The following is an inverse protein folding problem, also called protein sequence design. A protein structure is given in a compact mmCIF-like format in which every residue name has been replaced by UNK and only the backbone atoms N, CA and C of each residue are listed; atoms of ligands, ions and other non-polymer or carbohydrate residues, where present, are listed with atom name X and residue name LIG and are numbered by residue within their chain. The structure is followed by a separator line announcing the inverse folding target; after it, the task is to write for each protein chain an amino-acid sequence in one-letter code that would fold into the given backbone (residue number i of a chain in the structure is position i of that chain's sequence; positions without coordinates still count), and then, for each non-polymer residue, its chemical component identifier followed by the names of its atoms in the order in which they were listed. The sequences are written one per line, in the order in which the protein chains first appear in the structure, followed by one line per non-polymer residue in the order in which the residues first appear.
data_IF_658189687444
#
_entry.id   IF_658189687444
#
_cell.length_a   1.000
_cell.length_b   1.000
_cell.length_c   1.000
_cell.angle_alpha   90.00
_cell.angle_beta   90.00
_cell.angle_gamma   90.00
#
_symmetry.space_group_name_H-M   'P 1'
#
loop_
_entity.id
_entity.type
_entity.pdbx_description
1 polymer ?
#
# COMPACT_ATOMS: atom_id res chain seq x y z
N UNK A 1 30.06 -11.17 19.92
CA UNK A 1 28.56 -12.02 19.68
C UNK A 1 27.69 -10.77 18.49
N UNK A 2 27.37 -12.06 17.78
CA UNK A 2 26.65 -11.53 16.66
C UNK A 2 24.82 -11.21 17.55
N UNK A 3 24.09 -10.33 18.00
CA UNK A 3 22.88 -10.46 18.43
C UNK A 3 22.24 -10.91 17.02
N UNK A 4 21.36 -12.41 17.04
CA UNK A 4 20.54 -12.61 16.07
C UNK A 4 19.04 -11.69 16.09
N UNK A 5 19.02 -10.63 15.18
CA UNK A 5 17.40 -10.02 15.11
C UNK A 5 16.73 -10.97 14.46
N UNK A 6 16.05 -11.69 14.90
CA UNK A 6 14.85 -12.51 13.80
C UNK A 6 13.77 -11.22 13.84
N UNK A 7 13.70 -10.91 12.96
CA UNK A 7 12.50 -10.25 12.82
C UNK A 7 11.56 -10.94 11.84
N UNK A 8 10.15 -10.77 12.21
CA UNK A 8 8.84 -12.11 11.61
C UNK A 8 8.37 -11.07 10.55
N UNK A 9 8.73 -11.94 9.45
CA UNK A 9 8.00 -11.17 7.64
C UNK A 9 6.59 -12.07 8.33
N UNK A 10 5.25 -11.31 8.75
CA UNK A 10 4.41 -11.85 8.46
C UNK A 10 3.45 -11.69 7.67
N UNK A 11 3.44 -12.86 6.47
CA UNK A 11 2.46 -12.58 5.31
C UNK A 11 1.27 -13.14 5.82
N UNK A 12 0.19 -12.23 6.17
CA UNK A 12 -1.14 -13.07 6.84
C UNK A 12 -1.62 -13.70 5.52
N UNK A 13 -2.03 -14.51 4.42
CA UNK A 13 -3.22 -14.67 4.24
C UNK A 13 -4.41 -15.04 4.96
N UNK A 14 -5.21 -13.99 4.97
CA UNK A 14 -6.34 -14.01 5.46
C UNK A 14 -7.16 -15.10 4.34
N UNK A 15 -8.33 -15.51 5.05
CA UNK A 15 -9.16 -16.49 4.39
C UNK A 15 -10.26 -15.69 3.77
N UNK A 16 -10.01 -15.09 2.57
CA UNK A 16 -11.69 -14.33 2.35
C UNK A 16 -12.91 -15.05 2.57
N UNK A 17 -13.33 -14.42 4.10
CA UNK A 17 -14.50 -15.08 4.16
C UNK A 17 -15.87 -14.09 3.78
N UNK A 18 -16.57 -14.23 2.65
CA UNK A 18 -17.10 -13.72 1.68
C UNK A 18 -18.50 -13.82 3.03
N UNK A 19 -18.69 -12.78 3.39
CA UNK A 19 -20.43 -12.61 4.43
C UNK A 19 -20.61 -11.00 3.94
N UNK A 20 -21.84 -11.00 2.95
CA UNK A 20 -22.63 -10.05 3.10
C UNK A 20 -22.41 -9.05 2.88
N UNK A 21 -22.92 -8.42 1.77
CA UNK A 21 -22.24 -6.91 0.96
C UNK A 21 -21.12 -5.68 1.07
N UNK A 22 -20.09 -6.69 1.73
CA UNK A 22 -18.98 -5.53 1.83
C UNK A 22 -18.29 -5.02 0.48
N UNK A 23 -18.08 -3.93 0.76
CA UNK A 23 -17.93 -3.31 -0.63
C UNK A 23 -16.35 -2.97 -1.20
N UNK A 24 -15.75 -2.93 0.11
CA UNK A 24 -13.92 -3.08 -0.42
C UNK A 24 -13.88 -3.87 0.68
N UNK A 25 -12.96 -5.15 0.14
CA UNK A 25 -12.37 -5.81 1.13
C UNK A 25 -10.68 -5.90 1.05
N UNK A 26 -10.21 -6.46 2.36
CA UNK A 26 -8.36 -6.54 2.21
C UNK A 26 -8.52 -7.76 1.65
N UNK A 27 -7.15 -8.21 0.41
CA UNK A 27 -6.95 -9.01 0.08
C UNK A 27 -5.71 -9.51 0.22
N UNK A 28 -4.62 -8.26 0.82
CA UNK A 28 -3.48 -9.43 1.64
C UNK A 28 -3.13 -7.82 2.27
N UNK A 29 -2.46 -8.38 3.37
CA UNK A 29 -1.59 -7.12 4.10
C UNK A 29 -0.02 -7.36 4.69
N UNK A 30 0.92 -6.82 4.88
CA UNK A 30 1.94 -6.58 5.35
C UNK A 30 2.24 -5.79 6.42
N UNK A 31 3.30 -5.90 7.30
CA UNK A 31 3.40 -4.92 8.10
C UNK A 31 5.19 -5.39 8.23
N UNK A 32 5.90 -4.10 7.84
CA UNK A 32 7.54 -3.42 8.09
C UNK A 32 7.93 -3.39 9.59
N UNK A 33 8.33 -3.82 10.05
CA UNK A 33 9.60 -3.55 11.70
C UNK A 33 10.32 -2.47 11.32
N UNK A 34 10.72 -1.29 11.75
CA UNK A 34 11.94 -0.58 11.61
C UNK A 34 12.12 0.03 12.46
N UNK A 35 13.88 -0.17 13.34
CA UNK A 35 13.99 0.39 14.42
C UNK A 35 14.65 1.75 13.61
N UNK A 36 13.96 3.22 14.54
CA UNK A 36 14.24 4.30 14.15
C UNK A 36 14.47 4.79 15.30
N UNK A 37 16.15 5.20 15.79
CA UNK A 37 16.74 5.35 17.08
C UNK A 37 16.25 4.64 18.19
N UNK A 38 15.54 5.00 19.12
CA UNK A 38 15.10 4.38 20.17
C UNK A 38 13.72 3.82 20.28
N UNK A 39 12.77 4.11 18.86
CA UNK A 39 11.27 3.96 18.10
C UNK A 39 11.23 2.22 17.88
N UNK A 40 10.59 1.59 17.63
CA UNK A 40 10.36 0.98 16.55
C UNK A 40 8.94 1.40 15.89
N UNK A 41 9.37 1.82 14.48
CA UNK A 41 7.62 2.02 13.35
C UNK A 41 7.49 0.68 12.88
N UNK A 42 6.08 0.41 12.67
CA UNK A 42 5.67 -0.56 12.20
C UNK A 42 4.79 0.36 11.29
N UNK A 43 5.18 -0.09 9.96
CA UNK A 43 5.30 0.35 8.49
C UNK A 43 3.87 -0.81 7.87
N UNK A 44 3.19 -0.19 7.79
CA UNK A 44 1.51 -1.50 7.84
C UNK A 44 0.75 -1.04 6.42
N UNK A 45 0.76 -2.35 4.94
CA UNK A 45 0.20 -2.27 4.29
C UNK A 45 -0.72 -3.05 3.66
N UNK A 46 -1.51 -2.17 2.57
CA UNK A 46 -2.96 -3.60 2.39
C UNK A 46 -3.05 -3.26 1.22
N UNK A 47 -3.54 -4.27 0.20
CA UNK A 47 -4.41 -4.28 -0.71
C UNK A 47 -5.87 -4.51 -0.81
N UNK A 48 -6.85 -3.43 -1.03
CA UNK A 48 -8.05 -3.38 -0.60
C UNK A 48 -8.63 -3.89 -2.49
N UNK A 49 -9.88 -4.60 -2.48
CA UNK A 49 -10.31 -4.28 -3.94
C UNK A 49 -11.54 -4.49 -3.48
N UNK A 50 -12.58 -4.27 -4.43
CA UNK A 50 -13.87 -3.22 -4.33
C UNK A 50 -14.32 -4.40 -5.43
N UNK A 51 -15.36 -4.93 -4.39
CA UNK A 51 -16.01 -6.01 -4.76
C UNK A 51 -17.80 -5.55 -5.14
N UNK A 52 -17.69 -4.53 -4.59
CA UNK A 52 -18.91 -3.93 -5.27
C UNK A 52 -19.54 -3.43 -7.19
N UNK A 53 -20.36 -3.44 -7.37
CA UNK A 53 -21.22 -3.12 -8.49
C UNK A 53 -21.20 -1.47 -8.83
N UNK A 54 -20.78 -0.65 -7.99
CA UNK A 54 -20.42 0.94 -7.97
C UNK A 54 -19.26 0.96 -7.51
N UNK A 55 -18.61 2.31 -7.79
CA UNK A 55 -17.55 3.20 -7.65
C UNK A 55 -18.08 3.50 -5.60
N UNK A 56 -16.79 3.02 -5.14
CA UNK A 56 -16.61 3.55 -3.75
C UNK A 56 -15.34 4.38 -3.22
N UNK A 57 -15.87 4.89 -1.99
CA UNK A 57 -14.73 5.22 -1.45
C UNK A 57 -14.88 4.84 0.14
N UNK A 58 -12.93 4.87 0.60
CA UNK A 58 -13.28 5.31 1.89
C UNK A 58 -13.77 5.77 2.81
N UNK A 59 -14.74 6.03 3.39
CA UNK A 59 -15.39 6.82 4.50
C UNK A 59 -14.16 6.79 5.87
N UNK A 60 -14.25 5.65 6.30
CA UNK A 60 -13.66 5.98 7.39
C UNK A 60 -12.64 3.96 8.01
N UNK A 61 -11.71 4.17 8.35
CA UNK A 61 -11.16 2.84 9.01
C UNK A 61 -9.77 2.60 9.65
N UNK A 62 -10.41 2.06 10.26
CA UNK A 62 -9.24 1.67 11.46
C UNK A 62 -8.51 0.31 11.36
N UNK A 63 -7.06 -0.03 11.91
CA UNK A 63 -6.54 -1.06 11.91
C UNK A 63 -6.08 -1.45 13.33
N UNK A 64 -5.71 -3.01 13.62
CA UNK A 64 -5.38 -3.25 15.18
C UNK A 64 -4.29 -4.02 14.54
N UNK A 65 -2.98 -3.70 15.60
CA UNK A 65 -1.87 -4.70 15.65
C UNK A 65 -2.09 -5.34 16.50
N UNK A 66 -1.70 -6.76 16.86
CA UNK A 66 -1.86 -7.73 17.45
C UNK A 66 -0.95 -8.76 17.71
N UNK A 67 -0.51 -8.97 18.96
CA UNK A 67 0.35 -10.29 19.46
C UNK A 67 -0.41 -10.99 20.15
N UNK A 68 -0.51 -12.22 19.37
CA UNK A 68 -1.57 -13.67 19.82
C UNK A 68 -3.16 -12.79 19.78
N UNK A 69 -3.57 -12.65 21.02
CA UNK A 69 -5.05 -12.50 21.26
C UNK A 69 -5.05 -10.93 22.00
N UNK A 70 -3.69 -10.55 22.45
CA UNK A 70 -3.20 -9.33 23.06
C UNK A 70 -3.86 -7.91 21.74
N UNK A 71 -4.23 -6.77 21.74
CA UNK A 71 -4.59 -5.57 21.25
C UNK A 71 -3.15 -5.08 21.74
N UNK A 72 -2.06 -4.40 20.83
CA UNK A 72 -1.17 -4.23 20.80
C UNK A 72 -1.19 -2.38 20.69
N UNK A 73 -1.86 -1.98 19.55
CA UNK A 73 -2.22 -0.94 18.93
C UNK A 73 -3.41 -0.23 18.17
N UNK A 74 -4.25 0.43 17.92
CA UNK A 74 -5.45 0.97 16.95
C UNK A 74 -4.65 2.04 16.45
N UNK A 75 -5.24 1.88 15.11
CA UNK A 75 -4.59 3.21 14.83
C UNK A 75 -5.81 3.51 13.56
N UNK A 76 -6.07 4.66 12.76
CA UNK A 76 -6.77 5.05 11.61
C UNK A 76 -6.05 5.09 10.22
N UNK A 77 -7.12 4.55 9.60
CA UNK A 77 -6.42 4.67 8.23
C UNK A 77 -6.36 5.75 7.30
N UNK A 78 -5.27 6.34 7.45
CA UNK A 78 -4.80 7.71 7.04
C UNK A 78 -5.21 7.94 5.46
N UNK A 79 -5.18 6.89 4.31
CA UNK A 79 -5.47 6.95 2.40
C UNK A 79 -5.62 5.89 2.18
N UNK A 80 -5.87 5.63 0.84
CA UNK A 80 -6.13 4.60 0.27
C UNK A 80 -5.57 5.46 -1.30
N UNK A 81 -5.05 4.53 -2.00
CA UNK A 81 -4.54 5.37 -3.43
C UNK A 81 -5.11 3.69 -4.30
N UNK A 82 -6.13 4.44 -5.31
CA UNK A 82 -7.01 5.85 -5.53
C UNK A 82 -7.96 5.52 -4.49
N UNK A 83 -8.43 6.92 -4.15
CA UNK A 83 -9.23 7.51 -3.22
C UNK A 83 -10.88 6.91 -3.91
N UNK A 84 -11.18 7.32 -4.97
CA UNK A 84 -11.83 6.30 -5.45
C UNK A 84 -11.68 4.50 -6.26
N UNK A 85 -12.35 3.92 -5.95
CA UNK A 85 -12.13 2.21 -6.25
C UNK A 85 -13.32 2.10 -7.33
N UNK A 86 -13.10 1.96 -8.64
CA UNK A 86 -14.18 1.58 -9.91
C UNK A 86 -14.43 -0.43 -8.81
N UNK A 87 -15.60 -0.39 -9.62
CA UNK A 87 -15.76 -2.12 -9.74
C UNK A 87 -15.04 -2.54 -10.03
N UNK A 88 -14.52 -3.53 -9.04
CA UNK A 88 -13.44 -4.77 -9.99
C UNK A 88 -11.71 -4.15 -9.56
N UNK A 89 -11.71 -2.89 -8.75
CA UNK A 89 -10.05 -2.56 -9.23
C UNK A 89 -9.68 -2.12 -7.71
N UNK A 90 -8.53 -2.48 -7.90
CA UNK A 90 -7.55 -2.81 -6.55
C UNK A 90 -6.79 -1.60 -6.05
N UNK A 91 -7.05 -1.54 -4.95
CA UNK A 91 -6.63 0.75 -4.08
C UNK A 91 -5.41 0.38 -3.01
N UNK A 92 -4.59 0.93 -2.24
CA UNK A 92 -3.37 0.20 -1.57
C UNK A 92 -3.56 1.36 -0.33
N UNK A 93 -3.25 1.08 0.76
CA UNK A 93 -3.43 1.43 1.97
C UNK A 93 -1.96 1.70 2.62
N UNK A 94 -1.71 2.36 2.99
CA UNK A 94 -0.17 2.36 4.17
C UNK A 94 -0.54 3.74 5.12
N UNK A 95 -0.18 2.83 6.01
CA UNK A 95 0.69 3.44 7.45
C UNK A 95 1.63 3.32 8.47
N UNK A 96 1.63 4.44 8.99
CA UNK A 96 2.90 3.81 10.31
C UNK A 96 2.27 4.33 11.47
N UNK A 97 2.61 2.89 12.87
CA UNK A 97 2.37 2.98 13.89
C UNK A 97 3.76 3.16 14.99
N UNK A 98 4.06 3.93 15.74
CA UNK A 98 5.05 4.28 16.33
C UNK A 98 5.12 3.83 17.61
N UNK A 99 6.13 2.93 18.21
CA UNK A 99 6.13 2.07 19.55
C UNK A 99 7.22 2.46 20.07
N UNK A 100 6.76 3.10 21.41
CA UNK A 100 7.87 3.93 22.59
C UNK A 100 8.57 2.69 22.74
N UNK A 101 9.92 3.30 23.27
CA UNK A 101 10.67 2.73 24.30
C UNK A 101 10.38 2.11 25.74
N UNK A 102 10.82 1.07 26.00
CA UNK A 102 10.44 1.18 27.68
C UNK A 102 10.75 2.26 28.73
N UNK A 103 10.30 1.96 30.17
CA UNK A 103 10.78 3.00 31.33
C UNK A 103 11.84 3.56 31.51
N UNK A 104 13.44 2.74 30.71
CA UNK A 104 14.95 3.20 31.02
C UNK A 104 15.21 3.55 29.45
N UNK A 105 14.37 3.76 28.41
CA UNK A 105 14.40 4.42 27.26
C UNK A 105 15.46 3.55 26.27
N UNK A 106 14.87 2.18 26.58
CA UNK A 106 15.56 0.98 25.46
C UNK A 106 14.42 1.18 24.43
N UNK A 107 14.68 0.62 23.13
CA UNK A 107 13.83 0.52 22.25
C UNK A 107 13.65 -1.02 21.95
N UNK A 108 12.12 -1.20 22.51
CA UNK A 108 11.55 -2.77 22.60
C UNK A 108 10.96 -3.12 21.32
N UNK A 109 11.12 -4.30 20.79
CA UNK A 109 10.55 -4.61 19.48
C UNK A 109 8.98 -5.40 19.70
N UNK A 110 8.16 -4.92 19.07
CA UNK A 110 7.09 -4.60 18.97
C UNK A 110 6.89 -6.69 18.18
N UNK A 111 6.04 -7.24 18.91
CA UNK A 111 6.04 -9.22 18.54
C UNK A 111 4.63 -8.84 17.73
N UNK A 112 4.47 -8.31 16.65
CA UNK A 112 2.78 -8.12 16.17
C UNK A 112 3.13 -9.74 15.05
N UNK A 113 2.20 -10.34 15.27
CA UNK A 113 1.45 -11.25 14.87
C UNK A 113 0.02 -11.31 14.00
N UNK A 114 -0.47 -10.25 14.11
CA UNK A 114 -1.91 -10.36 13.32
C UNK A 114 -2.14 -8.83 12.87
N UNK A 115 -2.68 -8.75 11.78
CA UNK A 115 -3.05 -7.23 11.54
C UNK A 115 -4.59 -7.39 11.09
N UNK A 116 -5.41 -6.63 11.95
CA UNK A 116 -7.21 -6.54 11.20
C UNK A 116 -7.48 -5.06 10.99
N UNK A 117 -8.44 -5.00 9.80
CA UNK A 117 -8.87 -3.86 9.48
C UNK A 117 -10.61 -3.99 9.52
N UNK A 118 -10.87 -2.85 9.96
CA UNK A 118 -12.46 -2.43 10.01
C UNK A 118 -12.47 -1.00 9.48
N UNK A 119 -12.89 -1.22 7.79
CA UNK A 119 -12.92 -0.43 7.04
C UNK A 119 -14.52 -0.20 6.52
N UNK A 120 -15.18 1.03 6.64
CA UNK A 120 -16.38 1.99 6.38
C UNK A 120 -16.11 1.80 4.80
N UNK A 121 -16.81 1.79 3.66
CA UNK A 121 -16.92 2.37 2.39
C UNK A 121 -18.20 3.07 2.13
N UNK A 122 -18.13 4.44 1.41
CA UNK A 122 -19.65 5.22 0.92
C UNK A 122 -19.21 4.35 -0.54
N UNK A 123 -20.65 4.13 -1.08
CA UNK A 123 -21.28 3.67 -2.35
C UNK A 123 -21.18 5.66 -3.00
N UNK A 124 -20.86 5.75 -4.43
CA UNK A 124 -20.38 7.09 -4.80
C UNK A 124 -21.03 7.00 -6.02
N UNK A 125 -21.64 8.12 -6.47
CA UNK A 125 -22.11 8.77 -7.88
C UNK A 125 -21.05 7.54 -9.20
N UNK A 126 -21.21 7.04 -10.23
CA UNK A 126 -20.68 6.90 -11.54
C UNK A 126 -19.79 8.16 -11.88
N UNK A 127 -20.52 9.18 -11.35
CA UNK A 127 -19.68 9.91 -12.13
C UNK A 127 -18.35 10.20 -11.66
N UNK A 128 -18.11 9.72 -10.35
CA UNK A 128 -16.67 9.62 -9.57
C UNK A 128 -15.51 8.62 -10.15
N UNK A 129 -16.50 7.73 -11.11
CA UNK A 129 -15.28 6.67 -11.66
C UNK A 129 -14.09 7.78 -12.47
N UNK A 130 -13.34 6.24 -11.70
CA UNK A 130 -11.84 7.08 -11.90
C UNK A 130 -11.24 6.59 -14.14
N UNK A 131 -10.99 7.50 -14.70
CA UNK A 131 -10.20 6.97 -16.02
C UNK A 131 -8.88 6.21 -16.09
N UNK A 132 -8.60 4.90 -16.22
CA UNK A 132 -7.21 4.36 -16.17
C UNK A 132 -6.74 4.77 -17.21
N UNK A 133 -5.54 5.02 -16.28
CA UNK A 133 -3.86 4.83 -17.33
C UNK A 133 -3.44 3.77 -17.45
N UNK A 134 -2.99 4.08 -18.87
CA UNK A 134 -2.04 2.32 -19.28
C UNK A 134 -0.86 2.86 -18.01
N UNK A 135 -0.63 1.90 -17.35
CA UNK A 135 0.95 1.23 -16.71
C UNK A 135 1.56 0.24 -16.58
N UNK A 136 3.17 0.85 -17.06
CA UNK A 136 4.46 -0.31 -17.50
C UNK A 136 4.75 -0.07 -16.33
N UNK A 137 5.31 -1.18 -15.42
CA UNK A 137 6.18 -0.80 -14.27
C UNK A 137 7.11 -1.59 -14.17
N UNK A 138 8.43 -1.11 -13.17
CA UNK A 138 9.52 -2.15 -13.23
C UNK A 138 10.16 -2.12 -11.75
N UNK A 139 10.79 -2.74 -11.21
CA UNK A 139 11.36 -2.72 -10.18
C UNK A 139 12.94 -2.63 -10.62
N UNK A 140 13.35 -1.42 -10.43
CA UNK A 140 15.20 -1.31 -10.30
C UNK A 140 15.56 -1.37 -9.17
N UNK A 141 17.15 -2.42 -9.61
CA UNK A 141 17.82 -2.02 -8.40
C UNK A 141 19.17 -1.41 -9.29
N UNK A 142 19.67 -0.12 -8.54
CA UNK A 142 21.46 0.38 -8.85
C UNK A 142 22.43 -0.33 -8.57
N UNK A 143 23.73 0.01 -8.97
CA UNK A 143 24.62 -0.30 -8.20
C UNK A 143 25.28 -0.01 -7.18
N UNK A 144 24.27 0.54 -6.34
CA UNK A 144 24.50 0.89 -4.64
C UNK A 144 23.47 -0.04 -3.96
N UNK A 145 22.79 -0.53 -4.49
CA UNK A 145 21.50 -1.62 -4.28
C UNK A 145 20.55 -0.56 -3.98
N UNK A 146 20.46 0.28 -3.67
CA UNK A 146 19.36 1.42 -3.52
C UNK A 146 18.15 0.53 -4.84
N UNK A 147 16.93 0.62 -4.05
CA UNK A 147 15.92 0.04 -5.16
C UNK A 147 14.70 1.15 -5.16
N UNK A 148 14.24 1.08 -6.36
CA UNK A 148 13.21 1.88 -7.19
C UNK A 148 12.48 1.29 -7.81
N UNK A 149 11.03 1.91 -8.14
CA UNK A 149 9.87 1.52 -8.90
C UNK A 149 9.61 2.22 -9.58
N UNK A 150 10.22 1.94 -11.24
CA UNK A 150 9.59 2.80 -12.43
C UNK A 150 8.35 3.13 -13.03
N UNK A 151 7.20 3.38 -12.98
CA UNK A 151 6.22 3.18 -13.53
C UNK A 151 6.00 4.46 -15.15
N UNK A 152 5.77 3.37 -15.96
CA UNK A 152 5.85 4.47 -17.05
C UNK A 152 3.88 5.09 -17.48
N UNK A 153 3.23 6.05 -17.13
CA UNK A 153 2.37 6.01 -17.39
C UNK A 153 1.60 6.64 -18.74
N UNK A 154 0.73 6.06 -19.32
CA UNK A 154 0.35 6.17 -20.52
C UNK A 154 -1.05 6.77 -20.38
N UNK A 155 -1.40 7.61 -20.90
CA UNK A 155 -2.82 8.42 -21.38
C UNK A 155 -3.49 8.10 -22.62
N UNK A 156 -4.16 6.87 -22.38
CA UNK A 156 -4.86 6.30 -23.51
C UNK A 156 -5.96 6.85 -24.51
N UNK A 157 -6.74 7.60 -23.20
CA UNK A 157 -7.99 8.42 -23.38
C UNK A 157 -8.08 9.36 -24.46
N UNK A 158 -9.34 10.19 -24.46
CA UNK A 158 -9.17 11.25 -25.59
C UNK A 158 -9.23 13.10 -24.94
N UNK A 159 -9.14 12.28 -23.39
CA UNK A 159 -8.82 13.39 -22.17
C UNK A 159 -7.76 13.63 -22.07
N UNK A 160 -7.68 15.04 -21.38
CA UNK A 160 -6.14 15.15 -20.70
C UNK A 160 -6.37 14.82 -19.33
N UNK A 161 -5.21 13.81 -19.24
CA UNK A 161 -5.31 13.37 -17.65
C UNK A 161 -5.00 14.41 -16.88
N UNK A 162 -5.23 14.81 -15.58
CA UNK A 162 -5.10 16.01 -14.79
C UNK A 162 -5.29 15.39 -13.18
N UNK A 163 -4.08 16.08 -12.62
CA UNK A 163 -3.87 15.42 -11.54
C UNK A 163 -4.07 13.81 -11.23
N UNK A 164 -3.11 13.02 -11.80
CA UNK A 164 -2.96 11.59 -12.06
C UNK A 164 -2.79 10.90 -11.05
N UNK A 165 -3.29 10.06 -10.33
CA UNK A 165 -3.01 9.26 -9.05
C UNK A 165 -2.36 7.55 -9.47
N UNK A 166 -1.23 7.18 -8.90
CA UNK A 166 -0.17 6.59 -9.45
C UNK A 166 -0.70 5.66 -7.65
N UNK A 167 -0.49 4.55 -7.52
CA UNK A 167 -0.41 3.43 -6.70
C UNK A 167 0.38 2.09 -6.85
N UNK A 168 1.59 1.80 -6.39
CA UNK A 168 2.09 0.53 -6.58
C UNK A 168 1.82 -0.20 -5.07
N UNK A 169 1.51 -1.69 -5.41
CA UNK A 169 2.19 -2.91 -4.51
C UNK A 169 3.65 -3.87 -4.85
N UNK A 170 4.40 -4.15 -4.20
CA UNK A 170 5.67 -4.96 -4.50
C UNK A 170 5.35 -6.32 -3.62
N UNK A 171 5.40 -7.67 -4.73
CA UNK A 171 4.87 -8.87 -3.99
C UNK A 171 5.97 -9.71 -4.51
N UNK A 172 6.62 -10.91 -3.57
CA UNK A 172 7.04 -11.95 -3.72
C UNK A 172 6.97 -12.68 -5.09
N UNK A 173 7.60 -13.58 -5.52
CA UNK A 173 7.38 -14.74 -6.45
C UNK A 173 5.99 -15.19 -5.59
N UNK A 174 5.67 -15.75 -4.94
CA UNK A 174 4.70 -16.50 -4.35
C UNK A 174 3.10 -15.33 -3.97
N UNK A 175 3.52 -14.68 -4.51
CA UNK A 175 2.46 -13.59 -4.70
C UNK A 175 2.10 -12.57 -3.27
N UNK A 176 2.85 -12.93 -2.42
CA UNK A 176 3.05 -12.05 -1.00
C UNK A 176 3.23 -10.64 -1.05
N UNK A 177 2.67 -10.10 -0.55
CA UNK A 177 2.52 -8.30 -0.62
C UNK A 177 3.75 -8.20 0.44
N UNK A 178 4.90 -7.42 -0.04
CA UNK A 178 5.52 -6.39 0.79
C UNK A 178 5.70 -5.12 0.90
N UNK A 179 5.07 -4.46 0.17
CA UNK A 179 4.84 -3.10 0.16
C UNK A 179 3.97 -2.52 -0.45
N UNK A 180 3.47 -1.10 -0.02
CA UNK A 180 2.92 -0.48 -1.32
C UNK A 180 2.88 1.07 -0.94
N UNK A 181 3.08 2.02 -2.07
CA UNK A 181 3.14 3.43 -2.03
C UNK A 181 2.07 3.96 -3.18
N UNK A 182 1.97 5.62 -2.74
CA UNK A 182 1.01 5.83 -4.19
C UNK A 182 1.20 7.40 -3.76
N UNK A 183 0.95 8.04 -4.58
CA UNK A 183 0.77 9.35 -5.05
C UNK A 183 0.04 9.96 -5.92
N UNK A 184 -0.53 11.35 -5.65
CA UNK A 184 -1.46 12.15 -6.54
C UNK A 184 -0.33 13.28 -7.17
N UNK A 185 -0.19 12.65 -8.60
CA UNK A 185 0.95 14.10 -9.06
C UNK A 185 0.25 15.17 -9.39
N UNK A 186 0.62 16.31 -8.08
CA UNK A 186 -0.66 17.55 -8.41
C UNK A 186 0.07 18.64 -9.31
N UNK A 187 -0.48 19.22 -9.93
CA UNK A 187 0.03 20.28 -11.05
C UNK A 187 0.36 19.37 -12.14
N UNK A 188 0.07 18.15 -12.28
CA UNK A 188 0.43 17.18 -14.08
C UNK A 188 -0.29 16.81 -14.52
N UNK A 189 -0.20 17.52 -15.66
CA UNK A 189 -1.45 17.12 -17.20
C UNK A 189 -0.49 16.12 -17.62
N UNK A 190 -1.07 15.49 -18.45
CA UNK A 190 -0.87 14.26 -19.05
C UNK A 190 -1.55 14.35 -20.39
N UNK A 191 -1.59 15.09 -21.54
CA UNK A 191 -2.28 15.22 -23.06
C UNK A 191 -2.89 13.63 -23.06
N UNK A 192 -3.79 13.90 -23.89
CA UNK A 192 -4.45 12.75 -24.67
C UNK A 192 -3.24 11.90 -25.52
N UNK A 193 -2.65 10.55 -25.45
CA UNK A 193 -1.94 9.40 -25.90
C UNK A 193 -0.45 10.35 -25.44
N UNK A 194 -0.46 11.44 -24.59
CA UNK A 194 0.69 11.16 -23.86
C UNK A 194 1.18 10.44 -22.49
N UNK A 195 2.89 10.24 -22.18
CA UNK A 195 3.40 9.68 -21.16
C UNK A 195 4.13 10.50 -20.08
N UNK A 196 4.33 9.85 -19.26
CA UNK A 196 5.02 10.56 -18.26
C UNK A 196 5.59 8.89 -17.37
N UNK A 197 6.96 9.40 -16.75
CA UNK A 197 7.49 8.68 -15.77
C UNK A 197 7.60 8.65 -14.46
N UNK A 198 7.35 8.17 -13.44
CA UNK A 198 6.70 8.63 -12.01
C UNK A 198 7.84 7.00 -11.29
N UNK A 199 8.53 7.82 -10.62
CA UNK A 199 9.79 6.96 -9.57
C UNK A 199 8.31 7.19 -8.10
N UNK A 200 8.79 5.65 -7.73
CA UNK A 200 9.15 5.81 -5.94
C UNK A 200 10.30 4.82 -5.72
N UNK A 201 11.18 5.48 -4.98
CA UNK A 201 12.22 5.10 -4.21
C UNK A 201 11.90 4.23 -2.72
N UNK A 202 12.21 2.90 -2.84
CA UNK A 202 12.06 2.38 -1.41
C UNK A 202 13.04 2.09 -0.48
N UNK A 203 12.81 2.37 0.51
CA UNK A 203 14.01 2.96 1.63
C UNK A 203 15.15 1.85 2.07
N UNK A 204 15.47 1.65 2.16
CA UNK A 204 16.89 1.09 2.53
C UNK A 204 16.48 -0.03 3.40
N UNK A 205 16.05 0.35 4.29
CA UNK A 205 15.78 -0.75 5.66
C UNK A 205 14.51 -1.42 4.93
N UNK A 206 13.83 -1.30 4.43
CA UNK A 206 13.08 -2.42 3.82
C UNK A 206 13.65 -3.06 3.06
N UNK A 207 14.33 -2.59 2.20
CA UNK A 207 15.36 -3.79 1.31
C UNK A 207 16.19 -4.67 2.18
N UNK A 208 17.36 -3.90 3.06
CA UNK A 208 17.79 -4.54 4.05
C UNK A 208 16.82 -5.89 4.61
N UNK A 209 15.96 -5.51 5.25
CA UNK A 209 14.94 -6.47 6.16
C UNK A 209 14.46 -7.61 5.01
N UNK A 210 13.84 -7.28 4.02
CA UNK A 210 13.52 -8.34 2.79
C UNK A 210 14.86 -8.99 2.56
N UNK A 211 15.69 -8.79 2.03
CA UNK A 211 17.10 -9.28 1.92
C UNK A 211 17.69 -10.12 3.20
N UNK A 212 17.49 -9.69 4.47
CA UNK A 212 17.71 -10.80 5.31
C UNK A 212 16.38 -11.65 5.67
N UNK A 213 15.38 -11.72 5.28
CA UNK A 213 14.41 -13.08 5.10
C UNK A 213 14.37 -13.86 3.73
N UNK A 214 15.17 -13.61 3.13
CA UNK A 214 15.04 -14.15 1.28
C UNK A 214 13.89 -13.65 0.72
N UNK A 215 13.46 -12.76 1.24
CA UNK A 215 11.69 -12.33 0.51
C UNK A 215 12.26 -10.95 -0.13
N UNK A 216 12.49 -10.90 -1.60
CA UNK A 216 12.56 -9.83 -2.30
C UNK A 216 11.33 -9.45 -3.24
N UNK A 217 11.26 -8.59 -3.26
CA UNK A 217 9.83 -8.25 -4.58
C UNK A 217 10.46 -8.48 -5.55
N UNK A 218 9.44 -9.21 -6.45
CA UNK A 218 9.62 -9.45 -7.86
C UNK A 218 8.31 -9.05 -8.98
N UNK A 219 7.89 -8.84 -8.16
CA UNK A 219 6.26 -8.63 -9.30
C UNK A 219 6.26 -6.97 -8.80
N UNK A 220 5.73 -6.31 -9.64
CA UNK A 220 5.15 -4.67 -9.34
C UNK A 220 3.87 -5.06 -9.81
N UNK A 221 2.43 -4.65 -8.81
CA UNK A 221 1.33 -4.40 -9.21
C UNK A 221 1.03 -2.49 -9.22
N UNK A 222 0.44 -1.97 -10.67
CA UNK A 222 0.03 -0.86 -10.50
C UNK A 222 -0.70 -0.24 -10.49
N UNK A 223 -1.83 0.43 -9.65
CA UNK A 223 -2.85 1.29 -10.20
C UNK A 223 -2.39 2.67 -11.15
N UNK A 224 -3.36 2.96 -11.90
CA UNK A 224 -2.91 4.28 -12.45
C UNK A 224 -4.29 4.80 -12.34
N UNK A 225 -4.93 6.22 -12.33
CA UNK A 225 -5.88 6.68 -12.64
C UNK A 225 -6.08 8.22 -13.03
N UNK A 226 -6.61 8.25 -13.42
CA UNK A 226 -7.48 10.74 -12.88
C UNK A 226 -8.77 10.54 -12.80
N UNK A 227 -9.27 11.65 -12.35
CA UNK A 227 -10.80 11.40 -12.60
C UNK A 227 -10.84 13.16 -13.24
N UNK A 228 -12.13 13.08 -14.17
CA UNK A 228 -12.40 14.73 -14.89
C UNK A 228 -13.42 14.90 -14.30
N UNK A 229 -13.25 16.37 -13.01
CA UNK A 229 -14.14 17.12 -12.93
C UNK A 229 -14.26 17.65 -13.75
N UNK A 230 -15.64 17.46 -14.18
CA UNK A 230 -16.69 18.40 -14.99
C UNK A 230 -16.81 20.22 -14.12
N UNK A 231 -16.00 20.86 -14.57
CA UNK A 231 -16.17 22.49 -14.02
C UNK A 231 -18.33 22.82 -13.96
#
# INVERSE_FOLDING_TARGET
MKKWFAALLLALLLPACALGDSKGVIVQSSCNIVQSGNYYLAYCFAQVHNNASTVICLDRGTFDLQSGETLLSTSEVAQIWPYFLNPGEDGYLFDIVSFEPDENGNPVVPSITGISYNLTYLPVDAAFANYDLSAVSEIVQDASGDMSVICRLTNSTEMDAYNPTVAIGLYTDSGAMLYSDGTTLQDVGIPAGGTVLVRFDVDEAFVAQWQSYGAMPTQVHTNASFRHDED
#
